data_IF_301173166836
#
_entry.id   IF_301173166836
#
_cell.length_a   1.000
_cell.length_b   1.000
_cell.length_c   1.000
_cell.angle_alpha   90.00
_cell.angle_beta   90.00
_cell.angle_gamma   90.00
#
_symmetry.space_group_name_H-M   'P 1'
#
loop_
_entity.id
_entity.type
_entity.pdbx_description
1 polymer ?
#
# COMPACT_ATOMS: atom_id res chain seq x y z
N UNK A 1 -52.45 33.47 -9.01
CA UNK A 1 -52.19 33.18 -10.56
C UNK A 1 -50.07 33.07 -9.62
N UNK A 2 -49.55 32.47 -9.21
CA UNK A 2 -48.50 32.17 -9.09
C UNK A 2 -47.19 32.84 -9.73
N UNK A 3 -46.60 33.82 -10.01
CA UNK A 3 -45.62 34.41 -11.01
C UNK A 3 -44.79 33.47 -10.88
N UNK A 4 -44.52 32.88 -12.28
CA UNK A 4 -42.95 32.12 -12.96
C UNK A 4 -41.56 32.21 -12.13
N UNK A 5 -40.80 31.23 -11.89
CA UNK A 5 -39.43 31.37 -11.79
C UNK A 5 -39.43 31.78 -12.53
N UNK A 6 -38.86 32.06 -13.98
CA UNK A 6 -38.30 32.29 -14.91
C UNK A 6 -39.04 34.10 -15.55
N UNK A 7 -40.25 34.58 -14.85
CA UNK A 7 -40.48 36.10 -15.27
C UNK A 7 -38.93 36.88 -15.68
N UNK A 8 -39.06 37.87 -16.94
CA UNK A 8 -38.38 38.50 -17.22
C UNK A 8 -37.40 39.60 -16.60
N UNK A 9 -36.09 39.80 -16.44
CA UNK A 9 -36.30 41.40 -16.11
C UNK A 9 -36.87 42.59 -16.64
N UNK A 10 -37.19 43.42 -15.97
CA UNK A 10 -38.33 44.94 -16.45
C UNK A 10 -37.43 45.64 -17.16
N UNK A 11 -35.86 45.74 -17.12
CA UNK A 11 -35.13 46.14 -17.62
C UNK A 11 -33.96 45.35 -18.17
N UNK A 12 -33.32 46.25 -19.46
CA UNK A 12 -32.29 45.54 -20.47
C UNK A 12 -32.29 44.71 -21.13
N UNK A 13 -31.26 44.20 -21.88
CA UNK A 13 -31.60 43.61 -23.15
C UNK A 13 -31.85 41.74 -23.16
N UNK A 14 -32.25 42.09 -22.29
CA UNK A 14 -32.46 40.48 -21.72
C UNK A 14 -34.91 40.78 -21.55
N UNK A 15 -35.07 42.23 -21.52
CA UNK A 15 -36.22 42.43 -21.21
C UNK A 15 -36.98 41.71 -22.14
N UNK A 16 -38.44 41.36 -22.20
CA UNK A 16 -38.71 40.95 -23.46
C UNK A 16 -38.99 39.74 -23.77
N UNK A 17 -37.85 38.87 -23.38
CA UNK A 17 -38.12 37.28 -23.21
C UNK A 17 -39.05 37.12 -22.43
N UNK A 18 -39.93 35.74 -23.50
CA UNK A 18 -40.28 34.74 -22.71
C UNK A 18 -39.54 33.89 -21.65
N UNK A 19 -40.76 33.29 -20.67
CA UNK A 19 -40.05 32.26 -19.69
C UNK A 19 -39.34 31.07 -20.55
N UNK A 20 -39.50 30.70 -21.36
CA UNK A 20 -39.53 29.64 -22.20
C UNK A 20 -38.28 29.39 -22.94
N UNK A 21 -37.81 30.84 -23.50
CA UNK A 21 -36.51 32.09 -24.00
C UNK A 21 -35.68 32.00 -22.57
N UNK A 22 -35.74 32.40 -21.96
CA UNK A 22 -34.96 31.82 -20.88
C UNK A 22 -34.65 30.35 -20.21
N UNK A 23 -34.90 29.60 -20.38
CA UNK A 23 -34.98 28.30 -20.27
C UNK A 23 -34.19 27.68 -21.32
N UNK A 24 -34.65 27.87 -22.75
CA UNK A 24 -33.70 27.39 -23.79
C UNK A 24 -32.33 28.05 -23.40
N UNK A 25 -32.34 29.39 -23.21
CA UNK A 25 -31.04 30.00 -23.10
C UNK A 25 -30.19 29.41 -22.13
N UNK A 26 -30.53 28.96 -21.24
CA UNK A 26 -29.83 28.42 -19.81
C UNK A 26 -29.56 26.85 -20.12
N UNK A 27 -30.54 26.06 -20.86
CA UNK A 27 -30.19 24.82 -21.50
C UNK A 27 -28.83 24.95 -22.12
N UNK A 28 -29.45 25.75 -23.12
CA UNK A 28 -28.29 25.83 -24.17
C UNK A 28 -26.46 26.29 -23.82
N UNK A 29 -26.52 26.82 -22.42
CA UNK A 29 -25.48 27.15 -22.27
C UNK A 29 -24.91 26.23 -21.30
N UNK A 30 -26.24 25.13 -20.86
CA UNK A 30 -25.41 24.43 -19.70
C UNK A 30 -25.36 23.17 -20.92
N UNK A 31 -25.50 22.99 -22.00
CA UNK A 31 -25.47 21.92 -23.20
C UNK A 31 -23.94 22.60 -23.55
N UNK A 32 -23.86 23.39 -24.09
CA UNK A 32 -22.58 24.02 -24.22
C UNK A 32 -21.05 23.54 -23.20
N UNK A 33 -21.41 23.78 -21.72
CA UNK A 33 -20.47 23.02 -20.79
C UNK A 33 -20.68 21.82 -20.66
N UNK A 34 -21.60 20.77 -20.82
CA UNK A 34 -21.75 19.52 -20.36
C UNK A 34 -21.41 18.57 -21.27
N UNK A 35 -21.31 18.91 -22.66
CA UNK A 35 -20.80 18.00 -23.35
C UNK A 35 -19.78 16.75 -23.21
N UNK A 36 -19.78 16.44 -21.89
CA UNK A 36 -18.89 15.27 -21.19
C UNK A 36 -19.71 14.92 -19.98
N UNK A 37 -20.53 14.49 -19.85
CA UNK A 37 -21.77 13.86 -18.45
C UNK A 37 -22.43 14.48 -18.72
N UNK A 38 -23.42 13.23 -18.19
CA UNK A 38 -24.97 13.37 -18.44
C UNK A 38 -25.25 14.05 -17.08
N UNK A 39 -26.42 14.66 -17.17
CA UNK A 39 -26.88 15.93 -15.93
C UNK A 39 -28.49 15.38 -16.05
N UNK A 40 -28.07 15.75 -14.52
CA UNK A 40 -29.62 15.51 -13.55
C UNK A 40 -29.47 16.74 -12.71
N UNK A 41 -29.88 17.87 -12.88
CA UNK A 41 -30.26 18.55 -11.52
C UNK A 41 -30.13 18.01 -10.04
N UNK A 42 -30.52 17.01 -9.85
CA UNK A 42 -30.73 16.62 -8.64
C UNK A 42 -29.93 15.62 -8.18
N UNK A 43 -28.61 15.13 -9.20
CA UNK A 43 -27.90 14.77 -8.95
C UNK A 43 -26.74 15.01 -8.32
N UNK A 44 -26.79 16.37 -8.78
CA UNK A 44 -25.03 17.26 -8.45
C UNK A 44 -25.64 18.08 -7.43
N UNK A 45 -24.39 17.66 -6.88
CA UNK A 45 -23.96 18.64 -4.98
C UNK A 45 -24.67 19.86 -5.38
N UNK A 46 -25.17 20.65 -4.27
CA UNK A 46 -25.04 22.20 -3.84
C UNK A 46 -23.89 23.16 -4.38
N UNK A 47 -22.57 22.48 -4.43
CA UNK A 47 -21.01 23.08 -4.99
C UNK A 47 -21.04 23.22 -6.04
N UNK A 48 -21.45 22.17 -6.75
CA UNK A 48 -20.88 21.43 -7.80
C UNK A 48 -22.53 22.50 -8.51
N UNK A 49 -23.99 22.79 -8.20
CA UNK A 49 -24.73 24.09 -8.43
C UNK A 49 -24.28 25.12 -8.85
N UNK A 50 -23.22 25.43 -7.93
CA UNK A 50 -23.00 26.88 -7.13
C UNK A 50 -22.08 27.30 -8.52
N UNK A 51 -20.97 26.63 -8.58
CA UNK A 51 -20.16 26.76 -9.30
C UNK A 51 -20.92 26.30 -11.35
N UNK A 52 -21.77 25.77 -11.64
CA UNK A 52 -22.04 25.65 -12.70
C UNK A 52 -22.86 27.28 -12.97
N UNK A 53 -23.32 27.81 -11.70
CA UNK A 53 -24.50 28.74 -11.64
C UNK A 53 -23.55 30.41 -12.13
N UNK A 54 -22.18 30.55 -11.32
CA UNK A 54 -21.44 31.41 -11.82
C UNK A 54 -21.05 31.36 -13.09
N UNK A 55 -21.21 30.22 -13.82
CA UNK A 55 -20.50 30.13 -15.11
C UNK A 55 -21.78 30.52 -16.29
N UNK A 56 -22.79 30.00 -15.85
CA UNK A 56 -24.22 30.40 -16.20
C UNK A 56 -24.73 31.95 -16.49
N UNK A 57 -24.34 32.59 -15.16
CA UNK A 57 -24.21 34.12 -15.15
C UNK A 57 -23.24 34.94 -15.90
N UNK A 58 -21.91 34.50 -15.91
CA UNK A 58 -20.99 34.62 -16.83
C UNK A 58 -21.18 34.52 -18.40
N UNK A 59 -22.05 33.58 -18.67
CA UNK A 59 -22.17 33.23 -20.12
C UNK A 59 -23.68 34.09 -20.41
N UNK A 60 -24.45 34.27 -19.58
CA UNK A 60 -25.33 34.45 -20.36
C UNK A 60 -26.52 35.99 -19.70
N UNK A 61 -26.01 36.53 -18.62
CA UNK A 61 -25.99 37.50 -18.43
C UNK A 61 -27.14 37.68 -17.32
N UNK A 62 -28.07 36.56 -17.51
CA UNK A 62 -28.88 36.17 -16.41
C UNK A 62 -29.32 36.58 -15.19
N UNK A 63 -30.04 37.22 -14.60
CA UNK A 63 -30.44 37.57 -12.98
C UNK A 63 -29.40 36.49 -12.08
N UNK A 64 -29.30 36.36 -10.74
CA UNK A 64 -29.14 35.36 -10.09
C UNK A 64 -30.37 34.91 -9.56
N UNK A 65 -31.82 35.15 -9.69
CA UNK A 65 -32.82 34.59 -9.04
C UNK A 65 -33.29 33.69 -9.83
N UNK A 66 -33.30 33.46 -11.67
CA UNK A 66 -33.66 32.71 -12.75
C UNK A 66 -32.20 31.80 -12.50
N UNK A 67 -31.23 31.65 -12.41
CA UNK A 67 -30.47 30.70 -12.16
C UNK A 67 -30.82 29.76 -11.28
N UNK A 68 -30.63 30.67 -10.12
CA UNK A 68 -30.83 29.51 -8.41
C UNK A 68 -32.66 28.46 -8.02
N UNK A 69 -33.21 29.31 -9.18
CA UNK A 69 -34.49 28.72 -9.82
C UNK A 69 -34.60 27.78 -10.50
N UNK A 70 -33.59 27.51 -11.56
CA UNK A 70 -33.02 26.49 -12.98
C UNK A 70 -32.43 25.56 -12.13
N UNK A 71 -31.44 26.28 -11.04
CA UNK A 71 -30.56 24.96 -10.71
C UNK A 71 -31.31 24.23 -9.43
N UNK A 72 -32.27 24.39 -9.05
CA UNK A 72 -32.90 24.16 -7.81
C UNK A 72 -32.56 23.81 -6.78
N UNK A 73 -31.95 25.21 -6.02
CA UNK A 73 -30.96 25.50 -5.52
C UNK A 73 -31.48 27.01 -4.49
N UNK A 74 -31.59 26.53 -2.81
CA UNK A 74 -32.05 28.02 -2.51
C UNK A 74 -30.70 28.94 -2.39
N UNK A 75 -30.86 30.47 -2.28
CA UNK A 75 -29.97 31.42 -2.40
C UNK A 75 -28.88 31.42 -1.29
N UNK A 76 -29.26 31.32 0.03
CA UNK A 76 -28.69 31.19 1.29
C UNK A 76 -27.73 30.08 1.07
N UNK A 77 -28.07 28.99 0.13
CA UNK A 77 -26.86 27.39 0.23
C UNK A 77 -26.15 28.34 -1.40
N UNK A 78 -26.68 28.72 -1.90
CA UNK A 78 -25.91 29.16 -3.07
C UNK A 78 -24.75 30.21 -2.44
N UNK A 79 -25.20 31.44 -1.85
CA UNK A 79 -24.06 32.25 -1.63
C UNK A 79 -22.97 31.39 -0.60
N UNK A 80 -23.47 30.63 0.88
CA UNK A 80 -22.72 29.75 1.04
C UNK A 80 -21.48 28.84 0.27
N UNK A 81 -21.96 28.58 -0.45
CA UNK A 81 -21.14 27.92 -1.48
C UNK A 81 -20.14 28.88 -2.08
N UNK A 82 -20.97 29.99 -2.97
CA UNK A 82 -20.28 31.13 -3.76
C UNK A 82 -18.87 32.02 -2.81
N UNK A 83 -19.19 31.93 -1.50
CA UNK A 83 -18.01 32.53 -0.96
C UNK A 83 -17.04 31.13 -0.45
N UNK A 84 -16.99 30.36 -1.38
CA UNK A 84 -16.31 29.27 -0.96
C UNK A 84 -15.22 28.57 -2.17
N UNK A 85 -16.08 28.96 -3.19
CA UNK A 85 -15.66 28.49 -5.01
C UNK A 85 -14.03 28.87 -4.95
N UNK A 86 -13.23 27.58 -5.75
CA UNK A 86 -11.68 28.49 -5.45
C UNK A 86 -11.69 27.89 -4.71
N UNK A 87 -11.66 27.67 -3.14
CA UNK A 87 -11.52 27.23 -1.92
C UNK A 87 -11.36 25.93 -2.13
N UNK A 88 -10.26 25.21 -1.60
CA UNK A 88 -10.06 23.17 -1.10
C UNK A 88 -10.21 23.56 0.18
N UNK A 89 -10.96 22.87 0.65
CA UNK A 89 -11.13 22.50 2.53
C UNK A 89 -10.12 21.27 2.01
N UNK A 90 -9.47 20.85 1.83
CA UNK A 90 -8.26 19.96 2.05
C UNK A 90 -7.10 20.21 1.44
N UNK A 91 -6.83 21.58 1.21
CA UNK A 91 -5.54 21.74 0.62
C UNK A 91 -4.29 21.23 1.15
N UNK A 92 -4.45 21.69 2.66
CA UNK A 92 -3.11 21.30 3.61
C UNK A 92 -3.55 19.73 4.05
N UNK A 93 -4.57 18.98 3.79
CA UNK A 93 -4.31 17.53 3.83
C UNK A 93 -3.67 17.17 2.20
N UNK A 94 -4.43 17.54 1.31
CA UNK A 94 -3.58 17.11 0.23
C UNK A 94 -2.08 17.32 0.36
N UNK A 95 -1.57 18.26 0.72
CA UNK A 95 -0.04 18.38 0.62
C UNK A 95 0.73 17.53 1.87
N UNK A 96 0.11 17.04 2.63
CA UNK A 96 0.21 16.06 3.65
C UNK A 96 0.27 14.71 3.29
N UNK A 97 -0.50 14.01 2.81
CA UNK A 97 -1.04 12.82 2.07
C UNK A 97 0.05 12.93 0.96
N UNK A 98 0.15 13.30 0.40
CA UNK A 98 1.42 13.82 -1.24
C UNK A 98 2.57 13.67 -0.11
N UNK A 99 3.30 14.51 0.96
CA UNK A 99 3.89 14.05 1.36
C UNK A 99 4.45 12.90 2.29
N UNK A 100 3.62 12.45 3.20
CA UNK A 100 3.73 10.49 3.70
C UNK A 100 3.88 9.92 2.43
N UNK A 101 3.18 9.99 1.37
CA UNK A 101 3.16 9.26 -0.02
C UNK A 101 4.27 9.26 -0.40
N UNK A 102 5.12 10.25 -0.46
CA UNK A 102 6.81 10.34 -1.01
C UNK A 102 7.75 9.51 -0.19
N UNK A 103 7.15 9.71 0.90
CA UNK A 103 8.18 8.85 2.27
C UNK A 103 8.31 7.86 2.24
N UNK A 104 6.91 7.19 2.01
CA UNK A 104 6.57 5.36 2.08
C UNK A 104 7.12 5.21 0.43
N UNK A 105 7.88 6.18 -0.38
CA UNK A 105 8.50 5.61 -2.08
C UNK A 105 7.73 5.11 -2.64
N UNK A 106 6.09 6.07 -2.88
CA UNK A 106 5.03 5.01 -3.52
C UNK A 106 5.00 3.30 -3.22
N UNK A 107 4.99 2.59 -1.76
CA UNK A 107 4.60 1.49 -1.89
C UNK A 107 3.39 1.74 -0.85
N UNK A 108 3.24 2.72 -0.07
CA UNK A 108 1.80 3.13 0.79
C UNK A 108 0.78 3.53 0.32
N UNK A 109 -0.03 2.31 0.64
CA UNK A 109 -1.45 2.10 -0.23
C UNK A 109 -2.29 3.34 1.14
N UNK A 110 -3.49 3.78 0.49
CA UNK A 110 -4.40 4.57 1.20
C UNK A 110 -4.45 4.78 3.15
N UNK A 111 -4.57 3.20 3.52
CA UNK A 111 -4.72 2.28 4.85
C UNK A 111 -3.61 2.84 5.75
N UNK A 112 -2.52 2.77 5.08
CA UNK A 112 -1.04 3.08 5.43
C UNK A 112 -0.79 4.69 5.59
N UNK A 113 -0.90 5.37 4.73
CA UNK A 113 -0.79 6.79 4.49
C UNK A 113 -1.69 7.10 5.73
N UNK A 114 -3.29 6.75 5.73
CA UNK A 114 -3.90 7.17 6.92
C UNK A 114 -3.51 7.03 8.22
N UNK A 115 -2.66 5.49 8.59
CA UNK A 115 -2.62 5.46 9.74
C UNK A 115 -1.24 6.35 9.89
N UNK A 116 -0.03 6.45 9.37
CA UNK A 116 0.63 7.71 9.66
C UNK A 116 0.41 8.86 10.08
N UNK A 117 -0.53 9.39 8.98
CA UNK A 117 -1.45 10.84 9.15
C UNK A 117 -1.88 10.70 10.92
N UNK A 118 -2.44 9.82 11.39
CA UNK A 118 -3.56 9.42 12.49
C UNK A 118 -2.05 9.49 13.49
N UNK A 119 -0.71 9.21 13.39
CA UNK A 119 0.58 9.14 13.86
C UNK A 119 1.25 10.51 13.80
N UNK A 120 0.96 11.20 13.23
CA UNK A 120 1.51 12.66 13.26
C UNK A 120 0.35 13.81 13.56
N UNK A 121 -0.66 12.80 13.72
CA UNK A 121 -1.97 13.90 14.94
C UNK A 121 -2.64 14.46 13.92
N UNK A 122 -2.74 14.22 12.77
CA UNK A 122 -3.76 14.30 11.59
C UNK A 122 -5.18 13.34 11.90
N UNK A 123 -6.60 14.01 12.41
CA UNK A 123 -7.11 13.17 12.52
C UNK A 123 -8.20 13.46 10.85
N UNK A 124 -8.33 12.28 10.35
CA UNK A 124 -8.84 12.09 8.75
C UNK A 124 -9.77 10.64 8.82
N UNK A 125 -10.64 10.93 8.21
CA UNK A 125 -11.49 9.21 7.82
C UNK A 125 -10.66 8.29 6.97
N UNK A 126 -10.41 7.25 6.61
CA UNK A 126 -9.98 6.27 5.81
C UNK A 126 -10.30 7.16 4.09
N UNK A 127 -11.77 7.43 4.28
CA UNK A 127 -11.96 7.55 2.92
C UNK A 127 -11.86 8.90 2.54
N UNK A 128 -11.82 9.74 2.98
CA UNK A 128 -11.30 10.67 2.91
C UNK A 128 -9.80 10.83 2.21
N UNK A 129 -8.88 10.43 3.04
CA UNK A 129 -7.52 9.75 2.29
C UNK A 129 -7.26 8.91 1.03
N UNK A 130 -8.30 8.08 1.23
CA UNK A 130 -8.82 7.34 -0.20
C UNK A 130 -8.98 8.14 -1.50
N UNK A 131 -9.83 9.13 -0.98
CA UNK A 131 -10.42 9.90 -2.07
C UNK A 131 -9.44 10.94 -2.71
N UNK A 132 -8.82 11.65 -1.60
CA UNK A 132 -7.75 12.66 -2.07
C UNK A 132 -6.51 11.47 -3.18
N UNK A 133 -6.07 10.56 -2.40
CA UNK A 133 -5.04 10.02 -3.68
C UNK A 133 -5.18 9.51 -4.62
N UNK A 134 -6.99 8.84 -4.64
CA UNK A 134 -7.26 9.05 -6.20
C UNK A 134 -7.51 10.23 -6.77
N UNK A 135 -7.63 11.62 -6.68
CA UNK A 135 -7.82 12.68 -6.87
C UNK A 135 -6.56 13.39 -7.29
N UNK A 136 -5.75 13.03 -6.69
CA UNK A 136 -4.19 13.33 -6.71
C UNK A 136 -3.21 12.61 -7.63
N UNK A 137 -4.08 11.13 -8.49
CA UNK A 137 -3.71 10.52 -9.00
C UNK A 137 -2.30 9.63 -8.16
N UNK A 138 -2.16 9.48 -7.13
CA UNK A 138 -1.44 8.80 -5.93
C UNK A 138 -1.74 7.12 -6.49
N UNK A 139 -1.08 6.57 -6.83
CA UNK A 139 -1.03 5.13 -7.13
C UNK A 139 0.15 4.49 -6.92
N UNK A 140 0.36 3.16 -5.73
CA UNK A 140 1.06 2.49 -5.35
C UNK A 140 1.41 1.69 -6.51
N UNK A 141 2.82 1.16 -6.39
CA UNK A 141 3.11 0.29 -7.16
C UNK A 141 3.45 -1.13 -6.96
N UNK A 142 2.18 -1.37 -7.79
CA UNK A 142 2.53 -2.98 -7.42
C UNK A 142 2.37 -3.62 -8.95
N UNK A 143 3.71 -4.59 -9.33
CA UNK A 143 3.56 -5.35 -10.45
C UNK A 143 2.75 -6.34 -10.30
N UNK A 144 2.35 -6.71 -11.41
CA UNK A 144 1.03 -7.64 -11.90
C UNK A 144 1.96 -9.20 -11.48
N UNK A 145 1.33 -10.29 -10.79
CA UNK A 145 1.87 -11.74 -10.49
C UNK A 145 2.16 -12.03 -11.77
N UNK A 146 3.78 -12.52 -12.06
CA UNK A 146 4.34 -12.99 -13.54
C UNK A 146 4.10 -14.70 -13.28
N UNK A 147 3.25 -15.45 -13.50
CA UNK A 147 3.41 -17.14 -12.97
C UNK A 147 4.73 -17.54 -13.19
N UNK A 148 5.57 -17.88 -12.23
CA UNK A 148 6.85 -18.28 -12.33
C UNK A 148 6.29 -19.85 -11.80
N UNK A 149 6.78 -20.40 -12.93
CA UNK A 149 7.29 -22.37 -12.66
C UNK A 149 8.67 -22.47 -11.91
N UNK A 150 8.67 -23.25 -10.88
CA UNK A 150 9.31 -23.36 -10.06
C UNK A 150 10.07 -24.81 -10.35
N UNK A 151 11.23 -24.87 -10.36
CA UNK A 151 11.57 -26.23 -10.60
C UNK A 151 12.59 -26.53 -9.23
N UNK A 152 11.64 -27.88 -8.51
CA UNK A 152 12.36 -28.80 -7.58
C UNK A 152 13.54 -29.44 -7.61
N UNK A 153 14.59 -29.18 -6.31
CA UNK A 153 15.76 -29.69 -7.03
C UNK A 153 14.84 -31.79 -6.10
N UNK A 154 15.61 -32.18 -7.24
CA UNK A 154 15.37 -33.99 -7.44
C UNK A 154 15.66 -35.05 -6.20
N UNK A 155 17.07 -34.07 -6.24
CA UNK A 155 18.35 -35.14 -5.55
C UNK A 155 18.10 -35.08 -3.69
N UNK A 156 18.39 -36.51 -3.16
CA UNK A 156 17.92 -36.49 -1.74
C UNK A 156 19.42 -36.82 -1.15
N UNK A 157 19.91 -35.88 -0.59
CA UNK A 157 20.86 -35.37 0.40
C UNK A 157 20.85 -35.91 1.83
N UNK A 158 19.95 -35.70 2.01
CA UNK A 158 19.57 -36.70 3.59
C UNK A 158 18.20 -36.67 4.10
N UNK A 159 17.24 -37.83 5.40
CA UNK A 159 16.19 -37.72 5.49
C UNK A 159 15.66 -36.89 5.82
N UNK A 160 14.60 -35.91 5.24
CA UNK A 160 14.18 -34.56 5.09
C UNK A 160 13.07 -35.01 6.99
N UNK A 161 13.20 -33.85 7.59
CA UNK A 161 12.28 -34.30 9.25
C UNK A 161 10.79 -33.60 8.95
N UNK A 162 10.37 -34.19 9.86
CA UNK A 162 8.31 -34.10 9.40
C UNK A 162 7.97 -32.81 9.32
N UNK A 163 7.01 -32.48 8.86
CA UNK A 163 6.55 -31.27 9.33
C UNK A 163 5.93 -31.25 10.41
N UNK A 164 6.33 -30.18 11.35
CA UNK A 164 5.52 -29.92 12.69
C UNK A 164 4.57 -29.27 12.34
N UNK A 165 4.33 -28.01 11.81
CA UNK A 165 3.86 -27.32 11.35
C UNK A 165 2.31 -26.92 11.38
N UNK A 166 2.24 -27.96 10.58
CA UNK A 166 0.78 -28.22 9.56
C UNK A 166 0.41 -26.87 9.00
N UNK A 167 1.22 -26.11 8.56
CA UNK A 167 0.90 -25.13 7.98
C UNK A 167 -0.34 -23.33 9.30
N UNK A 168 -0.21 -23.73 10.33
CA UNK A 168 0.02 -23.12 11.28
C UNK A 168 1.62 -21.87 11.23
N UNK A 169 1.25 -20.95 11.16
CA UNK A 169 2.33 -20.41 11.13
C UNK A 169 2.16 -19.25 11.83
N UNK A 170 1.32 -19.14 13.10
CA UNK A 170 1.54 -18.24 14.30
C UNK A 170 2.15 -18.71 15.07
N UNK A 171 3.40 -17.87 15.81
CA UNK A 171 3.59 -17.49 17.15
C UNK A 171 2.89 -17.05 18.61
N UNK A 172 2.55 -17.33 19.70
CA UNK A 172 2.53 -16.84 20.76
C UNK A 172 3.50 -15.55 21.35
N UNK A 173 4.67 -16.10 20.96
CA UNK A 173 6.11 -15.53 21.40
C UNK A 173 6.85 -15.31 20.38
N UNK A 174 8.28 -14.05 20.50
CA UNK A 174 9.09 -14.15 19.63
C UNK A 174 10.13 -15.49 19.99
N UNK A 175 10.74 -16.02 18.88
CA UNK A 175 11.45 -17.71 18.85
C UNK A 175 11.35 -18.34 18.83
N UNK A 176 9.38 -18.53 18.76
CA UNK A 176 8.85 -19.85 19.28
C UNK A 176 9.15 -20.89 17.48
N UNK A 177 8.43 -20.03 16.46
CA UNK A 177 8.45 -20.77 15.03
C UNK A 177 9.57 -19.72 14.08
N UNK A 178 10.53 -19.94 13.19
CA UNK A 178 11.53 -19.18 12.84
C UNK A 178 10.82 -19.86 11.59
N UNK A 179 10.95 -19.30 9.91
CA UNK A 179 10.91 -19.86 8.36
C UNK A 179 12.19 -19.44 8.17
N UNK A 180 12.84 -20.27 7.58
CA UNK A 180 13.90 -20.29 6.73
C UNK A 180 13.78 -20.23 5.35
N UNK A 181 14.19 -19.58 4.51
CA UNK A 181 14.14 -19.56 3.07
C UNK A 181 15.32 -18.51 2.30
N UNK A 182 15.52 -18.97 0.96
CA UNK A 182 16.36 -18.30 -0.28
C UNK A 182 15.83 -18.13 -1.42
N UNK A 183 15.75 -16.58 -1.53
CA UNK A 183 15.24 -16.04 -2.90
C UNK A 183 16.26 -15.55 -3.70
N UNK A 184 15.82 -15.86 -5.31
CA UNK A 184 16.92 -15.28 -5.95
C UNK A 184 16.11 -13.45 -6.63
N UNK A 185 17.09 -12.64 -7.18
CA UNK A 185 17.06 -11.36 -7.98
C UNK A 185 17.72 -11.55 -8.83
N UNK A 186 16.98 -11.51 -10.46
CA UNK A 186 18.07 -11.29 -11.18
C UNK A 186 18.10 -10.30 -11.59
N UNK A 187 19.34 -9.49 -11.65
CA UNK A 187 19.51 -8.26 -12.34
C UNK A 187 20.46 -8.28 -13.80
N UNK A 188 20.07 -7.21 -14.42
CA UNK A 188 20.79 -7.73 -15.93
C UNK A 188 22.05 -8.19 -16.33
N UNK A 189 22.86 -7.52 -15.29
CA UNK A 189 24.42 -7.85 -15.01
C UNK A 189 24.70 -9.10 -14.15
N UNK A 190 24.01 -9.62 -13.21
CA UNK A 190 24.30 -10.62 -11.94
C UNK A 190 23.12 -11.19 -11.58
N UNK A 191 23.12 -12.47 -10.65
CA UNK A 191 22.07 -13.25 -9.55
C UNK A 191 22.58 -12.92 -8.61
N UNK A 192 21.78 -12.42 -7.73
CA UNK A 192 21.81 -11.85 -6.25
C UNK A 192 20.96 -13.03 -5.21
N UNK A 193 21.75 -13.59 -4.43
CA UNK A 193 20.85 -14.54 -3.62
C UNK A 193 20.28 -13.70 -2.12
N UNK A 194 19.34 -13.92 -1.60
CA UNK A 194 19.13 -13.91 -0.01
C UNK A 194 18.62 -14.77 0.67
N UNK A 195 18.99 -15.14 1.77
CA UNK A 195 18.30 -16.04 2.54
C UNK A 195 18.10 -15.37 4.05
N UNK A 196 16.59 -15.38 4.28
CA UNK A 196 16.13 -14.86 5.62
C UNK A 196 15.72 -16.06 6.29
N UNK A 197 15.90 -15.13 8.03
CA UNK A 197 15.09 -16.09 8.41
C UNK A 197 13.73 -15.52 9.48
N UNK A 198 12.84 -15.26 9.20
CA UNK A 198 11.79 -14.96 9.45
C UNK A 198 11.03 -15.12 10.75
N UNK A 199 10.45 -14.94 12.12
CA UNK A 199 10.01 -14.95 12.89
C UNK A 199 8.58 -14.99 12.53
N UNK A 200 7.80 -15.74 12.83
CA UNK A 200 6.18 -16.37 12.79
C UNK A 200 5.22 -15.41 13.62
N UNK A 201 6.24 -15.15 14.75
CA UNK A 201 5.32 -13.72 15.55
C UNK A 201 4.99 -12.69 15.45
N UNK A 202 5.72 -11.55 14.43
CA UNK A 202 5.50 -10.82 14.07
C UNK A 202 5.98 -10.47 12.55
N UNK A 203 6.28 -11.53 11.85
CA UNK A 203 6.86 -11.43 10.81
C UNK A 203 7.89 -10.67 10.51
N UNK A 204 9.31 -10.45 11.51
CA UNK A 204 10.09 -9.56 11.61
C UNK A 204 11.40 -10.45 10.86
N UNK A 205 11.96 -10.02 10.11
CA UNK A 205 13.25 -10.66 9.48
C UNK A 205 14.23 -10.83 10.21
N UNK A 206 14.42 -11.30 11.22
CA UNK A 206 15.27 -11.63 12.33
C UNK A 206 16.84 -11.18 11.63
N UNK A 207 17.06 -12.14 10.85
CA UNK A 207 18.52 -12.41 10.19
C UNK A 207 18.45 -12.31 8.70
N UNK A 208 19.62 -12.12 7.67
CA UNK A 208 19.84 -12.24 6.55
C UNK A 208 20.96 -12.21 6.03
N UNK A 209 21.39 -12.49 5.04
CA UNK A 209 22.82 -12.86 4.36
C UNK A 209 22.32 -12.66 2.79
N UNK A 210 23.00 -11.99 2.59
CA UNK A 210 23.16 -11.45 1.01
C UNK A 210 24.60 -11.82 -0.25
N UNK A 211 24.41 -12.62 -0.88
CA UNK A 211 25.30 -13.30 -1.71
C UNK A 211 24.73 -13.10 -3.19
N UNK A 212 26.28 -13.52 -3.94
CA UNK A 212 26.20 -13.65 -5.44
C UNK A 212 25.92 -15.06 -5.92
N UNK A 213 25.98 -15.77 -4.89
CA UNK A 213 25.80 -17.27 -4.83
C UNK A 213 25.09 -17.82 -3.77
N UNK A 214 24.10 -19.00 -4.28
CA UNK A 214 23.53 -20.14 -3.05
C UNK A 214 24.18 -20.85 -2.49
N UNK A 215 25.06 -20.74 -2.02
CA UNK A 215 26.09 -22.06 -1.07
C UNK A 215 25.49 -21.88 -0.01
N UNK A 216 26.31 -22.92 0.69
CA UNK A 216 26.12 -23.63 2.13
C UNK A 216 26.16 -22.34 3.22
N UNK A 217 26.81 -21.27 2.71
CA UNK A 217 27.55 -20.43 4.14
C UNK A 217 26.67 -19.28 3.76
N UNK A 218 25.73 -19.09 2.41
CA UNK A 218 24.74 -18.01 2.49
C UNK A 218 23.55 -18.43 3.94
N UNK A 219 23.32 -19.57 3.70
CA UNK A 219 22.23 -20.31 4.63
C UNK A 219 22.86 -20.34 6.00
N UNK A 220 23.79 -20.85 6.46
CA UNK A 220 24.53 -21.11 7.22
C UNK A 220 24.75 -19.88 8.03
N UNK A 221 24.98 -18.57 7.30
CA UNK A 221 25.23 -16.96 7.72
C UNK A 221 24.08 -16.75 8.02
N UNK A 222 22.79 -16.93 7.93
CA UNK A 222 21.70 -16.32 8.10
C UNK A 222 21.19 -16.87 9.57
N UNK A 223 21.21 -18.37 9.53
CA UNK A 223 21.37 -19.05 10.65
C UNK A 223 21.80 -18.47 11.84
N UNK A 224 23.52 -18.73 11.88
CA UNK A 224 24.28 -17.95 13.16
C UNK A 224 23.65 -16.64 13.26
N UNK A 225 23.56 -15.76 12.24
CA UNK A 225 23.19 -14.41 12.90
C UNK A 225 21.59 -14.85 13.80
N UNK A 226 20.67 -15.23 12.75
CA UNK A 226 19.32 -15.04 14.06
C UNK A 226 19.32 -16.22 15.37
N UNK A 227 20.80 -16.91 15.54
CA UNK A 227 21.21 -17.53 16.66
C UNK A 227 21.67 -16.91 17.90
N UNK A 228 22.34 -15.79 17.50
CA UNK A 228 23.12 -14.89 17.91
C UNK A 228 22.18 -13.57 18.85
N UNK A 229 20.90 -13.58 18.30
CA UNK A 229 19.58 -12.75 19.06
C UNK A 229 18.57 -13.25 19.24
N UNK A 230 18.51 -15.12 19.09
CA UNK A 230 17.82 -15.53 19.91
C UNK A 230 17.82 -15.32 21.59
N UNK A 231 16.45 -15.25 22.02
CA UNK A 231 16.55 -15.13 23.57
C UNK A 231 16.56 -16.11 24.20
N UNK A 232 17.42 -16.24 25.37
CA UNK A 232 17.77 -17.17 26.37
C UNK A 232 16.89 -18.00 26.66
N UNK A 233 16.67 -19.24 26.65
CA UNK A 233 15.76 -20.66 27.06
C UNK A 233 14.87 -20.93 26.21
N UNK A 234 14.78 -20.10 25.35
CA UNK A 234 14.03 -19.98 23.76
C UNK A 234 13.71 -21.44 23.00
N UNK A 235 12.53 -21.89 22.94
CA UNK A 235 12.55 -23.71 22.39
C UNK A 235 11.65 -23.20 21.18
N UNK A 236 13.10 -22.96 20.36
CA UNK A 236 13.03 -22.51 18.81
C UNK A 236 12.64 -23.69 17.78
N UNK A 237 11.47 -23.96 17.15
CA UNK A 237 11.31 -24.64 16.10
C UNK A 237 11.74 -23.50 14.51
N UNK A 238 12.38 -24.11 13.81
CA UNK A 238 12.70 -23.73 12.19
C UNK A 238 12.48 -24.80 11.17
N UNK A 239 11.36 -23.79 10.36
CA UNK A 239 10.89 -24.73 9.18
C UNK A 239 11.71 -24.33 7.75
N UNK A 240 11.34 -24.63 6.79
CA UNK A 240 12.29 -24.59 5.78
C UNK A 240 11.39 -25.28 4.95
N UNK A 241 11.41 -24.89 3.10
CA UNK A 241 11.18 -26.16 2.31
C UNK A 241 12.04 -26.80 2.56
N UNK A 242 12.43 -28.24 1.20
CA UNK A 242 13.01 -29.38 1.12
C UNK A 242 14.69 -28.75 0.03
N UNK A 243 14.53 -27.19 0.10
CA UNK A 243 16.21 -26.86 -0.39
C UNK A 243 17.29 -27.62 0.14
N UNK A 244 18.28 -27.97 -0.86
CA UNK A 244 19.03 -28.87 -0.72
C UNK A 244 20.08 -27.96 0.50
N UNK A 245 19.84 -27.26 0.95
CA UNK A 245 21.01 -25.83 2.20
C UNK A 245 19.88 -26.47 3.10
N UNK A 246 18.88 -26.53 3.31
CA UNK A 246 18.71 -27.19 4.50
C UNK A 246 18.97 -28.73 4.91
N UNK A 247 18.98 -29.42 4.25
CA UNK A 247 19.87 -30.85 3.90
C UNK A 247 21.13 -30.92 4.57
N UNK A 248 22.20 -30.02 4.21
CA UNK A 248 23.57 -30.27 4.42
C UNK A 248 23.75 -30.44 5.77
N UNK A 249 25.09 -30.99 5.75
CA UNK A 249 25.44 -31.58 7.12
C UNK A 249 25.75 -30.26 8.23
N UNK A 250 26.51 -28.94 7.56
CA UNK A 250 26.47 -28.14 8.39
C UNK A 250 25.55 -27.56 8.60
N UNK A 251 24.65 -27.06 7.92
CA UNK A 251 23.38 -26.66 8.54
C UNK A 251 22.30 -27.27 10.21
N UNK A 252 22.06 -29.00 9.76
CA UNK A 252 21.99 -29.86 10.49
C UNK A 252 22.81 -29.80 11.52
N UNK A 253 24.19 -29.85 11.69
CA UNK A 253 24.59 -29.58 13.16
C UNK A 253 24.53 -28.23 13.59
N UNK A 254 24.51 -27.29 12.74
CA UNK A 254 24.16 -25.87 13.60
C UNK A 254 22.98 -26.18 14.55
N UNK A 255 21.96 -26.43 13.60
CA UNK A 255 20.46 -26.30 14.40
C UNK A 255 20.44 -27.57 15.40
N UNK A 256 21.29 -28.76 14.95
CA UNK A 256 21.56 -29.27 16.53
C UNK A 256 21.91 -29.05 17.58
N UNK A 257 23.26 -28.57 18.01
CA UNK A 257 24.34 -27.77 18.39
C UNK A 257 23.43 -26.60 19.00
N UNK A 258 22.47 -25.72 18.47
CA UNK A 258 21.62 -24.81 18.91
C UNK A 258 20.47 -25.22 19.81
N UNK A 259 20.12 -26.73 20.23
CA UNK A 259 18.75 -26.73 20.08
C UNK A 259 17.51 -26.70 19.48
N UNK A 260 18.01 -26.33 18.18
CA UNK A 260 16.65 -26.11 17.36
C UNK A 260 15.92 -27.35 16.94
N UNK A 261 14.69 -26.88 16.83
CA UNK A 261 13.59 -27.96 16.63
C UNK A 261 13.55 -28.16 14.63
N UNK A 262 14.10 -28.93 14.52
CA UNK A 262 13.72 -28.89 12.84
C UNK A 262 12.88 -29.40 12.22
N UNK A 263 11.78 -28.27 11.06
CA UNK A 263 10.49 -29.08 10.75
C UNK A 263 10.89 -28.79 9.04
N UNK A 264 10.09 -29.52 8.10
CA UNK A 264 10.29 -29.15 6.47
C UNK A 264 8.95 -29.52 6.16
N UNK A 265 8.84 -28.95 4.82
CA UNK A 265 7.17 -28.75 4.07
C UNK A 265 7.13 -30.17 3.62
N UNK A 266 6.00 -30.95 3.54
CA UNK A 266 6.01 -31.91 2.57
C UNK A 266 6.49 -31.96 1.17
N UNK A 267 6.86 -33.28 0.32
CA UNK A 267 7.29 -33.03 -0.83
C UNK A 267 6.27 -32.70 -1.48
N UNK A 268 6.72 -31.79 -2.49
CA UNK A 268 5.39 -31.35 -3.54
C UNK A 268 4.24 -30.00 -2.64
N UNK A 269 4.62 -29.96 -1.45
CA UNK A 269 3.56 -29.16 -0.77
C UNK A 269 3.90 -27.95 -0.52
N UNK A 270 3.73 -26.93 -1.98
CA UNK A 270 3.95 -25.31 -1.83
C UNK A 270 3.80 -24.32 -0.58
N UNK A 271 2.20 -25.08 -0.22
CA UNK A 271 1.41 -23.84 1.32
C UNK A 271 2.29 -24.37 2.47
N UNK A 272 3.10 -25.51 2.53
CA UNK A 272 3.44 -25.42 3.67
C UNK A 272 4.71 -24.64 4.10
N UNK A 273 5.08 -24.09 2.75
CA UNK A 273 5.96 -22.74 3.22
C UNK A 273 5.23 -21.36 2.57
N UNK A 274 4.33 -21.26 2.73
CA UNK A 274 3.01 -19.62 1.88
C UNK A 274 3.61 -18.54 2.79
N UNK A 275 3.74 -18.68 4.02
CA UNK A 275 4.51 -17.74 4.85
C UNK A 275 5.74 -17.26 4.43
N UNK A 276 6.65 -18.05 4.25
CA UNK A 276 8.02 -17.52 3.84
C UNK A 276 7.69 -17.20 2.49
N UNK A 277 6.93 -17.66 1.70
CA UNK A 277 6.86 -17.30 0.25
C UNK A 277 5.96 -15.67 0.24
N UNK A 278 5.21 -15.92 0.91
CA UNK A 278 4.06 -14.09 1.17
C UNK A 278 5.41 -13.14 1.69
N UNK A 279 6.49 -13.33 2.26
CA UNK A 279 7.41 -12.85 2.93
C UNK A 279 8.25 -12.26 1.28
N UNK A 280 9.12 -13.04 0.51
CA UNK A 280 9.21 -12.59 -0.02
C UNK A 280 9.16 -12.58 -1.57
N UNK A 281 7.80 -12.66 -1.80
CA UNK A 281 6.75 -11.87 -2.77
C UNK A 281 6.63 -10.42 -2.42
N UNK A 282 6.18 -10.47 -1.57
CA UNK A 282 5.99 -8.91 -0.58
C UNK A 282 7.23 -8.07 -1.37
N UNK A 283 8.63 -8.41 -0.67
CA UNK A 283 9.90 -7.48 -0.64
C UNK A 283 9.88 -7.55 -2.38
N UNK A 284 9.82 -8.51 -2.91
CA UNK A 284 9.95 -8.13 -4.45
C UNK A 284 9.35 -7.37 -5.12
N UNK A 285 7.73 -7.45 -4.80
CA UNK A 285 6.76 -6.20 -4.74
C UNK A 285 6.89 -5.07 -4.32
N UNK A 286 7.53 -4.71 -3.60
CA UNK A 286 7.82 -3.56 -2.89
C UNK A 286 9.37 -2.77 -3.15
N UNK A 287 10.52 -4.05 -3.42
CA UNK A 287 11.42 -3.52 -3.49
C UNK A 287 12.10 -3.57 -4.75
N UNK A 288 11.72 -4.83 -5.14
CA UNK A 288 12.28 -5.28 -6.81
C UNK A 288 11.66 -5.10 -8.21
N UNK A 289 10.13 -5.51 -8.28
CA UNK A 289 9.96 -5.38 -9.56
C UNK A 289 9.19 -4.42 -9.98
N UNK A 290 9.15 -3.15 -9.65
CA UNK A 290 9.33 -1.75 -10.07
C UNK A 290 9.89 -1.06 -10.64
N UNK A 291 11.37 -1.31 -10.22
CA UNK A 291 12.56 -0.45 -9.94
C UNK A 291 13.36 -0.95 -11.74
N UNK A 292 14.04 -0.56 -12.46
CA UNK A 292 15.17 -0.30 -13.49
C UNK A 292 16.40 -0.74 -12.89
N UNK A 293 17.02 -2.36 -12.88
CA UNK A 293 18.08 -2.44 -12.32
C UNK A 293 19.59 -2.19 -13.44
N UNK A 294 19.01 -1.50 -14.46
CA UNK A 294 19.99 -2.28 -15.86
C UNK A 294 21.55 -1.22 -15.38
N UNK A 295 21.40 0.10 -14.51
CA UNK A 295 22.92 1.00 -14.39
C UNK A 295 23.49 0.44 -13.13
N UNK A 296 22.78 -0.62 -12.10
CA UNK A 296 23.36 -0.77 -10.93
C UNK A 296 24.23 -1.90 -11.02
N UNK A 297 25.16 -1.72 -10.24
CA UNK A 297 25.88 -2.77 -8.95
C UNK A 297 25.75 -3.74 -8.44
N UNK A 298 26.39 -4.71 -8.17
CA UNK A 298 25.49 -6.02 -7.56
C UNK A 298 25.87 -5.51 -5.89
N UNK A 299 26.83 -4.77 -6.06
CA UNK A 299 27.37 -4.56 -4.58
C UNK A 299 26.33 -3.08 -4.14
N UNK A 300 26.15 -2.33 -4.95
CA UNK A 300 24.66 -1.11 -4.80
C UNK A 300 23.70 -1.97 -4.29
N UNK A 301 23.29 -3.21 -5.40
CA UNK A 301 22.11 -3.71 -5.00
C UNK A 301 21.98 -4.31 -3.89
N UNK A 302 22.81 -4.98 -3.61
CA UNK A 302 22.57 -5.61 -2.10
C UNK A 302 22.96 -4.49 -0.62
N UNK A 303 23.32 -3.64 -1.42
CA UNK A 303 23.66 -2.77 -0.05
C UNK A 303 21.90 -2.05 -0.43
N UNK A 304 21.34 -1.70 -0.97
CA UNK A 304 19.90 -1.22 -1.26
C UNK A 304 18.92 -2.37 -0.40
N UNK A 305 19.24 -3.33 -0.67
CA UNK A 305 18.58 -4.94 -0.31
C UNK A 305 18.33 -4.84 1.42
N UNK A 306 19.93 -4.27 1.77
CA UNK A 306 19.77 -4.92 3.23
C UNK A 306 19.18 -3.45 4.11
N UNK A 307 19.63 -2.09 3.09
CA UNK A 307 18.72 -1.05 3.86
C UNK A 307 17.53 -1.12 3.84
N UNK A 308 16.82 -1.96 2.28
CA UNK A 308 15.38 -2.74 2.89
C UNK A 308 14.88 -3.58 3.62
N UNK A 309 15.49 -4.44 4.01
CA UNK A 309 15.71 -5.27 5.50
C UNK A 309 15.43 -4.27 6.12
N UNK A 310 16.25 -3.52 6.64
CA UNK A 310 16.35 -2.82 7.87
C UNK A 310 15.06 -1.87 8.25
N UNK A 311 14.19 -1.16 6.81
CA UNK A 311 13.87 -0.89 7.00
C UNK A 311 12.34 -1.60 6.84
N UNK A 312 12.20 -2.67 6.81
CA UNK A 312 11.12 -3.94 6.66
C UNK A 312 10.43 -3.82 8.06
N UNK A 313 12.03 -4.23 9.02
CA UNK A 313 11.89 -4.34 10.54
C UNK A 313 11.77 -3.31 11.54
N UNK A 314 12.49 -1.59 11.45
CA UNK A 314 11.88 -0.76 11.95
C UNK A 314 11.14 0.32 11.17
N UNK A 315 10.52 0.19 9.91
CA UNK A 315 10.12 1.36 9.32
C UNK A 315 8.54 0.42 8.75
N UNK A 316 8.69 -0.36 8.40
CA UNK A 316 7.32 -1.07 7.97
C UNK A 316 6.44 -1.07 8.73
N UNK A 317 5.58 0.02 8.56
CA UNK A 317 4.31 -0.60 9.71
C UNK A 317 3.19 -1.45 9.31
N UNK A 318 2.65 -2.50 9.66
CA UNK A 318 1.61 -3.69 9.60
C UNK A 318 0.38 -3.00 10.16
N UNK A 319 -0.73 -3.49 9.62
CA UNK A 319 -2.25 -3.49 10.25
C UNK A 319 -1.98 -4.60 11.39
N UNK A 320 -1.47 -5.78 10.94
CA UNK A 320 -1.82 -7.01 12.13
C UNK A 320 -0.87 -6.88 12.97
N UNK A 321 -0.18 -5.77 13.10
CA UNK A 321 0.73 -5.17 14.35
C UNK A 321 0.36 -3.85 15.19
N UNK A 322 -1.14 -3.84 15.15
CA UNK A 322 -1.59 -2.47 15.33
C UNK A 322 -1.11 -1.41 14.24
N UNK A 323 -0.74 -0.89 13.53
CA UNK A 323 0.09 -0.30 12.54
C UNK A 323 1.14 0.30 13.46
N UNK A 324 2.29 -1.05 14.00
CA UNK A 324 3.61 -0.76 14.16
C UNK A 324 4.39 -1.32 13.38
N UNK A 325 5.61 -1.10 13.34
CA UNK A 325 6.42 -1.98 12.81
C UNK A 325 6.81 -3.17 13.68
N UNK A 326 7.37 -4.36 12.89
CA UNK A 326 8.20 -5.23 14.13
C UNK A 326 8.64 -5.19 15.30
N UNK A 327 9.88 -3.83 15.08
CA UNK A 327 10.38 -3.54 16.24
C UNK A 327 9.87 -2.63 16.85
N UNK A 328 9.18 -1.78 17.02
CA UNK A 328 8.29 -1.32 17.78
C UNK A 328 7.08 -2.02 18.33
N UNK A 329 6.64 -3.06 17.73
CA UNK A 329 5.65 -4.06 18.40
C UNK A 329 6.42 -5.00 19.31
N UNK A 330 7.54 -5.36 19.16
CA UNK A 330 8.46 -5.58 20.08
C UNK A 330 8.45 -4.63 21.52
N UNK A 331 9.39 -3.75 21.15
CA UNK A 331 9.55 -2.49 21.89
C UNK A 331 8.14 -2.50 22.89
N UNK A 332 7.22 -2.23 22.19
CA UNK A 332 5.93 -2.25 22.72
C UNK A 332 5.55 -3.18 23.95
N UNK A 333 5.63 -4.13 23.50
CA UNK A 333 5.43 -5.37 24.04
C UNK A 333 6.31 -5.93 25.20
N UNK A 334 7.86 -5.14 25.55
CA UNK A 334 9.00 -5.46 26.38
C UNK A 334 9.82 -6.12 25.54
N UNK A 335 10.05 -6.75 24.55
CA UNK A 335 10.80 -8.24 23.92
C UNK A 335 12.30 -7.32 23.86
N UNK A 336 12.01 -6.00 23.11
CA UNK A 336 13.19 -5.12 23.08
C UNK A 336 13.66 -3.86 23.71
N UNK A 337 14.70 -3.32 24.14
CA UNK A 337 15.37 -2.24 24.36
C UNK A 337 14.61 -1.15 23.55
#
# INVERSE_FOLDING_TARGET
MSASPYDPPKSGPLAGLSPDQIENLLLRAVLADLKAVGWDPALISNRSKCGLGERLRQATGLPLRLIIAFLKISKSSYEYHRSRLGQDKYERLRTQVRSVFREGQRRWGYRTVHARLKREGTHVSEKVVRRIMAEEGLKVVYNKKRPHSWSSYVGEISKAPKNLISRNFHALAPDELWLAGITEFRLPCAKIYLSAIIDCFDGKCISWSIGRQARKQLANSSLTKALSQRRPGSHTTIHSDRGGHYRWPEWIAICNESGLRRSMSAKGSSPDNAACEGFFGRLKNEFFYYRDWKNISPETFMAELDAYLTYYDEGRIKRSLGWLSPNEYRRALGYMA
#
